data_IF_227411858227
#
_entry.id   IF_227411858227
#
_cell.length_a   1.000
_cell.length_b   1.000
_cell.length_c   1.000
_cell.angle_alpha   90.00
_cell.angle_beta   90.00
_cell.angle_gamma   90.00
#
_symmetry.space_group_name_H-M   'P 1'
#
loop_
_entity.id
_entity.type
_entity.pdbx_description
1 polymer ?
#
# COMPACT_ATOMS: atom_id res chain seq x y z
N UNK A 1 -17.07 30.29 6.89
CA UNK A 1 -17.40 31.53 8.06
C UNK A 1 -16.73 31.08 9.53
N UNK A 2 -15.37 31.58 9.79
CA UNK A 2 -14.84 31.02 10.62
C UNK A 2 -15.01 31.96 11.69
N UNK A 3 -14.66 31.70 13.10
CA UNK A 3 -15.35 31.86 14.32
C UNK A 3 -14.95 33.44 14.65
N UNK A 4 -13.44 33.75 13.79
CA UNK A 4 -12.80 34.87 14.12
C UNK A 4 -13.74 36.07 13.24
N UNK A 5 -14.40 35.52 12.07
CA UNK A 5 -15.23 36.63 11.21
C UNK A 5 -16.48 36.83 11.67
N UNK A 6 -17.40 36.12 12.53
CA UNK A 6 -18.54 36.49 13.30
C UNK A 6 -18.37 37.09 14.68
N UNK A 7 -16.75 36.79 15.33
CA UNK A 7 -16.78 37.64 16.49
C UNK A 7 -15.92 38.76 16.16
N UNK A 8 -15.58 39.53 15.40
CA UNK A 8 -14.55 40.62 14.94
C UNK A 8 -13.41 39.73 16.02
N UNK A 9 -12.46 39.08 15.74
CA UNK A 9 -11.88 38.47 17.01
C UNK A 9 -10.66 38.93 16.33
N UNK A 10 -9.49 39.27 17.09
CA UNK A 10 -7.93 39.43 16.72
C UNK A 10 -7.45 38.59 17.22
N UNK A 11 -6.43 38.16 16.87
CA UNK A 11 -5.31 37.43 17.59
C UNK A 11 -4.51 38.15 18.43
N UNK A 12 -3.79 37.79 19.63
CA UNK A 12 -3.55 38.05 20.59
C UNK A 12 -2.68 37.14 21.28
N UNK A 13 -0.91 37.45 21.66
CA UNK A 13 -0.43 36.65 22.20
C UNK A 13 -0.27 37.06 23.95
N UNK A 14 -0.30 36.50 24.76
CA UNK A 14 -0.41 37.05 26.00
C UNK A 14 0.88 35.78 26.76
N UNK A 15 1.45 36.73 27.10
CA UNK A 15 2.71 35.67 28.06
C UNK A 15 2.86 35.86 29.53
N UNK A 16 2.68 34.93 30.34
CA UNK A 16 2.18 35.13 31.78
C UNK A 16 3.21 35.19 32.68
N UNK A 17 2.86 35.58 33.89
CA UNK A 17 4.42 35.52 34.93
C UNK A 17 5.30 34.29 34.67
N UNK A 18 5.22 33.48 34.41
CA UNK A 18 5.98 31.93 34.22
C UNK A 18 6.79 32.40 32.77
N UNK A 19 6.59 33.05 31.81
CA UNK A 19 7.02 33.19 30.83
C UNK A 19 6.26 32.56 29.64
N UNK A 20 5.20 31.43 29.76
CA UNK A 20 4.84 30.95 29.16
C UNK A 20 3.59 31.60 27.72
N UNK A 21 4.16 31.28 26.95
CA UNK A 21 3.31 31.82 25.76
C UNK A 21 1.62 31.30 25.22
N UNK A 22 0.59 31.97 25.38
CA UNK A 22 -0.79 31.77 25.11
C UNK A 22 -1.13 32.79 24.12
N UNK A 23 -1.86 31.85 23.28
CA UNK A 23 -2.16 32.26 21.90
C UNK A 23 -3.95 32.40 21.95
N UNK A 24 -4.63 33.51 21.98
CA UNK A 24 -6.25 34.02 22.18
C UNK A 24 -6.35 34.53 20.92
N UNK A 25 -7.83 34.40 20.85
CA UNK A 25 -8.67 35.14 19.45
C UNK A 25 -9.48 35.99 20.77
N UNK A 26 -9.97 37.54 20.25
CA UNK A 26 -10.25 38.79 21.45
C UNK A 26 -10.45 40.16 20.81
N UNK A 27 -12.08 39.96 21.19
CA UNK A 27 -12.29 41.13 20.62
C UNK A 27 -11.69 42.25 20.17
N UNK A 28 -11.57 43.58 19.96
CA UNK A 28 -10.29 44.81 20.17
C UNK A 28 -10.63 45.18 21.08
N UNK A 29 -12.07 45.34 21.70
CA UNK A 29 -12.47 45.97 23.13
C UNK A 29 -11.80 45.46 24.13
N UNK A 30 -11.64 44.22 24.09
CA UNK A 30 -10.74 43.07 25.25
C UNK A 30 -9.32 43.43 25.29
N UNK A 31 -9.08 43.57 23.98
CA UNK A 31 -7.23 43.85 23.93
C UNK A 31 -6.97 45.48 24.52
N UNK A 32 -7.85 46.11 24.42
CA UNK A 32 -7.54 47.51 24.87
C UNK A 32 -7.24 47.49 26.38
N UNK A 33 -8.64 46.66 27.01
CA UNK A 33 -8.51 46.40 28.50
C UNK A 33 -7.30 46.01 28.73
N UNK A 34 -7.14 44.62 28.07
CA UNK A 34 -5.90 43.69 28.58
C UNK A 34 -4.67 44.90 28.54
N UNK A 35 -4.35 45.76 27.59
CA UNK A 35 -3.10 46.54 27.20
C UNK A 35 -3.53 47.49 28.18
N UNK A 36 -4.19 48.36 28.53
CA UNK A 36 -4.36 49.33 29.52
C UNK A 36 -4.19 48.48 31.21
N UNK A 37 -4.51 47.49 31.44
CA UNK A 37 -4.54 46.64 32.98
C UNK A 37 -3.08 46.55 32.91
N UNK A 38 -2.26 45.97 31.56
CA UNK A 38 -0.76 46.24 31.87
C UNK A 38 -0.14 47.18 32.53
N UNK A 39 -0.23 48.18 31.54
CA UNK A 39 0.04 49.66 31.50
C UNK A 39 0.01 49.71 33.15
N UNK A 40 -1.09 50.12 34.04
CA UNK A 40 -1.58 50.19 35.01
C UNK A 40 -0.93 48.76 36.34
N UNK A 41 -0.09 48.21 36.01
CA UNK A 41 0.31 47.24 36.97
C UNK A 41 1.47 46.56 36.27
N UNK A 42 2.43 47.04 37.51
CA UNK A 42 3.73 46.21 37.32
C UNK A 42 3.69 45.02 36.14
N UNK A 43 4.69 45.19 35.28
CA UNK A 43 4.62 43.97 34.14
C UNK A 43 5.05 42.59 34.99
N UNK A 44 3.86 41.76 34.88
CA UNK A 44 3.91 40.06 35.13
C UNK A 44 3.96 39.59 34.03
N UNK A 45 3.36 40.39 32.81
CA UNK A 45 2.73 39.71 31.87
C UNK A 45 3.24 40.35 30.25
N UNK A 46 2.62 40.37 29.44
CA UNK A 46 3.67 41.00 28.39
C UNK A 46 2.00 40.84 26.88
N UNK A 47 1.60 41.65 26.75
CA UNK A 47 0.32 41.60 25.34
C UNK A 47 1.32 42.27 24.01
N UNK A 48 0.84 41.20 22.91
CA UNK A 48 1.47 42.00 21.81
C UNK A 48 0.42 41.74 20.79
N UNK A 49 0.25 42.57 19.87
CA UNK A 49 -1.02 42.17 18.75
C UNK A 49 0.48 41.60 17.63
N UNK A 50 0.15 40.41 16.94
CA UNK A 50 1.06 39.98 16.00
C UNK A 50 0.91 41.13 14.93
N UNK A 51 1.46 41.85 14.23
CA UNK A 51 1.67 42.73 12.64
C UNK A 51 1.32 41.66 11.70
N UNK A 52 0.31 42.24 11.40
CA UNK A 52 0.06 41.83 10.08
C UNK A 52 1.17 41.16 8.55
N UNK A 53 1.26 40.14 8.55
CA UNK A 53 1.88 39.61 7.37
C UNK A 53 1.84 40.42 6.30
N UNK A 54 2.52 41.23 5.72
CA UNK A 54 2.15 41.42 4.43
C UNK A 54 1.94 40.92 3.52
N UNK A 55 1.13 41.02 2.53
CA UNK A 55 0.09 40.10 1.53
C UNK A 55 1.10 40.23 0.67
N UNK A 56 1.41 38.88 0.63
CA UNK A 56 2.29 38.01 -0.64
C UNK A 56 1.49 38.35 -1.96
N UNK A 57 2.45 38.79 -2.70
CA UNK A 57 1.84 39.04 -4.40
C UNK A 57 0.95 37.78 -4.85
N UNK A 58 0.32 37.43 -5.10
CA UNK A 58 -0.44 36.66 -5.70
C UNK A 58 0.45 35.84 -6.81
N UNK A 59 1.09 36.14 -7.70
CA UNK A 59 2.04 35.67 -8.47
C UNK A 59 3.37 34.68 -7.75
N UNK A 60 3.45 34.94 -5.99
CA UNK A 60 4.57 33.77 -6.02
C UNK A 60 3.82 33.13 -4.89
N UNK A 61 3.80 31.75 -5.37
CA UNK A 61 3.20 30.65 -4.89
C UNK A 61 3.87 30.86 -3.52
N UNK A 62 3.26 31.08 -2.52
CA UNK A 62 3.47 31.08 -0.92
C UNK A 62 4.16 29.45 -0.84
N UNK A 63 5.37 29.42 -0.66
CA UNK A 63 5.58 28.27 0.09
C UNK A 63 5.31 28.08 1.24
N UNK A 64 4.62 26.86 0.81
CA UNK A 64 3.06 26.53 1.77
C UNK A 64 3.62 26.06 2.83
N UNK A 65 3.09 26.55 4.23
CA UNK A 65 3.42 26.03 5.61
C UNK A 65 3.63 24.70 5.76
N UNK A 66 4.51 23.36 5.94
CA UNK A 66 4.36 22.59 6.41
C UNK A 66 2.85 22.11 6.98
N UNK A 67 1.96 21.31 5.67
CA UNK A 67 0.47 21.34 6.60
C UNK A 67 1.18 19.93 7.54
N UNK A 68 0.53 20.26 8.84
CA UNK A 68 1.10 19.27 10.09
C UNK A 68 -0.56 17.83 9.27
N UNK A 69 0.40 17.06 9.73
CA UNK A 69 -0.50 15.68 9.61
C UNK A 69 -1.56 15.02 10.13
N UNK A 70 -2.11 16.19 11.34
CA UNK A 70 -3.14 16.57 12.15
C UNK A 70 -4.17 16.69 11.45
N UNK A 71 -3.42 18.16 11.01
CA UNK A 71 -4.60 19.08 9.66
C UNK A 71 -4.80 18.40 8.53
N UNK A 72 -4.16 17.56 8.05
CA UNK A 72 -4.76 16.73 6.88
C UNK A 72 -5.64 15.59 7.72
N UNK A 73 -5.14 15.29 8.66
CA UNK A 73 -6.22 13.75 9.06
C UNK A 73 -8.00 14.66 9.60
N UNK A 74 -7.58 15.73 10.01
CA UNK A 74 -9.00 16.39 10.86
C UNK A 74 -9.82 16.75 9.49
N UNK A 75 -8.89 17.61 8.28
CA UNK A 75 -9.53 18.03 7.27
C UNK A 75 -9.72 16.83 6.23
N UNK A 76 -9.57 15.70 6.51
CA UNK A 76 -9.93 14.85 5.38
C UNK A 76 -11.03 14.23 5.58
N UNK A 77 -12.07 13.36 4.69
CA UNK A 77 -13.34 12.98 4.66
C UNK A 77 -13.37 11.41 5.36
N UNK A 78 -11.79 11.08 6.13
CA UNK A 78 -11.42 10.19 6.20
C UNK A 78 -11.56 10.22 8.09
N UNK A 79 -11.57 11.36 8.43
CA UNK A 79 -11.42 12.26 9.89
C UNK A 79 -11.98 11.52 10.81
N UNK A 80 -12.95 10.37 11.15
CA UNK A 80 -13.21 9.36 12.12
C UNK A 80 -12.62 8.05 12.16
N UNK A 81 -12.11 7.64 11.02
CA UNK A 81 -11.21 6.26 10.77
C UNK A 81 -9.98 6.58 11.67
N UNK A 82 -9.18 7.90 11.00
CA UNK A 82 -7.67 8.38 10.73
C UNK A 82 -7.37 9.22 12.40
N UNK A 83 -8.16 9.95 12.71
CA UNK A 83 -8.23 10.47 14.06
C UNK A 83 -8.10 9.32 15.22
N UNK A 84 -8.03 8.24 14.87
CA UNK A 84 -8.04 7.21 16.06
C UNK A 84 -6.33 6.89 15.85
N UNK A 85 -5.94 7.12 15.04
CA UNK A 85 -4.09 6.49 14.31
C UNK A 85 -3.50 8.00 15.18
N UNK A 86 -1.82 7.77 15.52
CA UNK A 86 -0.67 8.62 15.75
C UNK A 86 -0.45 8.23 14.78
N UNK A 87 0.29 9.57 13.57
CA UNK A 87 0.85 8.84 12.43
C UNK A 87 2.65 10.05 12.77
N UNK A 88 3.52 9.52 12.46
CA UNK A 88 4.78 10.33 12.49
C UNK A 88 5.46 10.12 11.18
N UNK A 89 6.16 11.21 10.64
CA UNK A 89 6.88 11.42 9.67
C UNK A 89 8.29 10.52 10.01
N UNK A 90 8.26 9.40 8.75
CA UNK A 90 9.22 8.99 8.09
C UNK A 90 10.58 9.54 8.69
N UNK A 91 11.32 9.06 9.13
CA UNK A 91 12.68 9.46 9.94
C UNK A 91 14.17 8.60 9.32
N UNK A 92 15.02 8.92 9.54
CA UNK A 92 16.34 8.25 9.35
C UNK A 92 16.48 7.14 9.99
N UNK A 93 16.25 6.38 10.85
CA UNK A 93 16.11 5.37 11.79
C UNK A 93 14.96 4.41 10.93
N UNK A 94 13.82 4.62 10.66
CA UNK A 94 12.65 4.17 9.88
C UNK A 94 13.43 3.69 8.51
N UNK A 95 13.73 5.10 7.48
CA UNK A 95 13.66 4.99 6.44
C UNK A 95 15.04 3.31 6.01
N UNK A 96 15.89 3.64 7.12
CA UNK A 96 17.22 2.17 7.55
C UNK A 96 16.65 0.91 7.65
N UNK A 97 15.46 1.00 7.89
CA UNK A 97 14.55 0.05 8.70
C UNK A 97 13.70 -0.79 6.91
N UNK A 98 13.34 0.23 6.31
CA UNK A 98 12.99 0.27 5.17
C UNK A 98 14.20 -0.86 4.12
N UNK A 99 15.28 -0.59 4.42
CA UNK A 99 16.23 -0.87 3.54
C UNK A 99 17.47 -1.76 4.06
N UNK A 100 16.69 -2.62 5.20
CA UNK A 100 17.06 -3.51 5.57
C UNK A 100 17.69 -4.94 4.33
N UNK A 101 18.65 -5.27 4.66
CA UNK A 101 18.98 -6.61 3.94
C UNK A 101 18.02 -7.89 4.06
N UNK A 102 16.87 -8.21 2.82
CA UNK A 102 16.52 -9.14 2.84
C UNK A 102 17.25 -10.45 2.79
N UNK A 103 18.16 -10.70 2.53
CA UNK A 103 19.05 -12.04 2.30
C UNK A 103 19.81 -12.61 3.78
N UNK A 104 19.65 -11.36 4.60
CA UNK A 104 20.60 -11.05 6.02
C UNK A 104 19.05 -11.39 6.91
N UNK A 105 18.44 -10.88 6.50
CA UNK A 105 16.57 -10.99 7.65
C UNK A 105 15.70 -10.65 6.37
N UNK A 106 15.05 -12.53 6.34
CA UNK A 106 14.05 -12.57 5.39
C UNK A 106 12.70 -12.32 6.34
N UNK A 107 12.63 -11.52 7.51
CA UNK A 107 11.52 -11.34 8.06
C UNK A 107 11.01 -9.78 7.71
N UNK A 108 12.34 -8.70 7.04
CA UNK A 108 12.30 -7.39 7.05
C UNK A 108 11.44 -7.29 5.71
N UNK A 109 10.87 -8.02 4.80
CA UNK A 109 9.79 -8.06 3.74
C UNK A 109 8.91 -7.63 4.37
N UNK A 110 8.35 -8.45 5.35
CA UNK A 110 7.14 -8.66 6.44
C UNK A 110 6.88 -7.30 7.68
N UNK A 111 8.04 -7.02 7.72
CA UNK A 111 8.35 -6.12 8.72
C UNK A 111 8.27 -4.47 7.89
N UNK A 112 8.51 -4.28 6.57
CA UNK A 112 8.27 -3.67 6.00
C UNK A 112 6.70 -2.79 4.94
N UNK A 113 6.14 -4.23 4.89
CA UNK A 113 4.19 -4.69 4.57
C UNK A 113 3.92 -3.50 5.91
N UNK A 114 3.88 -4.57 6.78
CA UNK A 114 3.70 -3.73 7.88
C UNK A 114 3.45 -2.79 8.08
N UNK A 115 4.55 -2.13 8.21
CA UNK A 115 5.04 -0.66 8.39
C UNK A 115 4.69 -0.05 7.36
N UNK A 116 4.41 0.11 6.24
CA UNK A 116 3.46 0.29 4.72
C UNK A 116 2.03 0.85 4.91
N UNK A 117 1.40 -0.43 5.74
CA UNK A 117 0.19 -0.44 5.91
C UNK A 117 -0.34 0.59 6.33
N UNK A 118 -1.68 1.59 5.53
CA UNK A 118 -1.70 2.57 5.87
C UNK A 118 -0.95 4.29 6.01
N UNK A 119 0.20 4.10 5.49
CA UNK A 119 1.28 5.23 5.01
C UNK A 119 0.80 6.04 4.15
N UNK A 120 0.79 7.69 5.00
CA UNK A 120 -0.06 8.49 4.10
C UNK A 120 0.86 9.19 3.88
N UNK A 121 0.76 9.23 2.01
CA UNK A 121 1.81 10.05 1.17
C UNK A 121 1.12 11.64 0.99
N UNK A 122 2.53 13.26 1.25
CA UNK A 122 1.98 14.38 1.42
C UNK A 122 2.63 15.02 0.32
N UNK A 123 2.29 15.96 -0.49
CA UNK A 123 2.71 16.80 -1.55
C UNK A 123 1.68 18.04 -2.14
N UNK A 124 2.47 19.42 -2.13
CA UNK A 124 1.95 20.22 -2.25
C UNK A 124 0.72 20.36 -1.72
N UNK A 125 0.35 19.83 -0.49
CA UNK A 125 -1.43 20.12 0.39
C UNK A 125 -2.05 18.91 -0.65
N UNK A 126 -1.34 18.06 -1.33
CA UNK A 126 -2.22 16.54 -1.77
C UNK A 126 -2.21 15.52 -0.69
N UNK A 127 -2.83 14.75 -0.54
CA UNK A 127 -2.65 13.04 0.29
C UNK A 127 -3.20 12.32 0.15
N UNK A 128 -2.31 11.09 0.13
CA UNK A 128 -2.96 9.83 -0.35
C UNK A 128 -2.72 8.66 1.03
N UNK A 129 -3.78 8.58 1.16
CA UNK A 129 -3.89 6.99 1.75
C UNK A 129 -3.45 5.78 1.25
N UNK A 130 -2.62 5.00 1.95
CA UNK A 130 -1.81 3.57 1.34
C UNK A 130 -3.28 2.29 1.95
N UNK A 131 -3.88 2.13 1.08
CA UNK A 131 -4.51 0.91 1.41
C UNK A 131 -4.29 -0.76 1.06
N UNK A 132 -3.35 -0.68 -0.01
CA UNK A 132 -3.08 -2.18 -0.05
C UNK A 132 -1.23 -2.11 -1.32
N UNK A 133 -0.72 -2.45 -0.92
CA UNK A 133 0.65 -2.85 -1.95
C UNK A 133 1.12 -4.03 -2.11
N UNK A 134 1.97 -4.32 -2.76
CA UNK A 134 2.78 -5.51 -3.04
C UNK A 134 4.23 -5.58 -3.17
N UNK A 135 4.75 -5.53 -2.26
CA UNK A 135 6.72 -5.81 -2.31
C UNK A 135 7.33 -6.65 -2.95
N UNK A 136 8.52 -6.27 -3.81
CA UNK A 136 9.35 -6.90 -4.55
C UNK A 136 10.68 -6.76 -3.66
N UNK A 137 11.50 -7.65 -3.85
CA UNK A 137 12.91 -7.53 -3.80
C UNK A 137 13.72 -7.46 -5.04
N UNK A 138 14.36 -6.63 -4.77
CA UNK A 138 15.94 -5.93 -5.95
C UNK A 138 16.37 -6.80 -6.18
N UNK A 139 16.44 -8.06 -5.25
CA UNK A 139 17.70 -9.17 -6.11
C UNK A 139 17.02 -10.01 -6.81
N UNK A 140 18.10 -10.22 -7.99
CA UNK A 140 16.92 -11.72 -9.01
C UNK A 140 17.33 -12.72 -8.03
N UNK A 141 18.08 -13.02 -7.14
CA UNK A 141 18.54 -14.35 -6.57
C UNK A 141 17.11 -14.57 -4.97
N UNK A 142 16.72 -13.88 -5.09
CA UNK A 142 14.95 -13.64 -3.97
C UNK A 142 13.81 -13.44 -4.62
N UNK A 143 14.10 -12.87 -5.79
CA UNK A 143 12.69 -12.38 -6.23
C UNK A 143 13.05 -12.95 -7.86
N UNK A 144 12.26 -13.65 -8.57
CA UNK A 144 12.36 -13.32 -10.08
C UNK A 144 11.37 -12.22 -10.71
N UNK A 145 10.90 -11.36 -9.56
CA UNK A 145 9.71 -10.54 -10.34
C UNK A 145 11.01 -9.23 -10.16
N UNK A 146 11.88 -9.18 -9.54
CA UNK A 146 12.76 -8.25 -9.42
C UNK A 146 12.60 -6.88 -10.64
N UNK A 147 12.55 -5.55 -10.58
CA UNK A 147 13.18 -4.75 -11.44
C UNK A 147 13.59 -4.82 -12.11
N UNK A 148 13.96 -4.92 -13.16
CA UNK A 148 15.41 -4.79 -14.25
C UNK A 148 15.91 -3.19 -13.83
N UNK A 149 16.55 -3.51 -13.36
CA UNK A 149 17.60 -2.00 -13.85
C UNK A 149 18.82 -1.53 -14.67
N UNK A 150 19.37 -3.19 -15.27
CA UNK A 150 20.34 -2.92 -16.34
C UNK A 150 19.77 -2.86 -17.86
N UNK A 151 20.88 -1.79 -18.01
CA UNK A 151 20.05 -1.19 -19.94
C UNK A 151 20.21 -2.65 -20.83
N UNK A 152 19.54 -2.75 -21.53
CA UNK A 152 19.65 -3.17 -22.59
C UNK A 152 19.32 -2.33 -23.95
N UNK A 153 20.58 -2.61 -25.13
CA UNK A 153 20.24 -2.01 -26.22
C UNK A 153 20.64 -0.21 -26.32
N UNK A 154 21.56 0.15 -25.15
CA UNK A 154 21.09 1.52 -24.72
C UNK A 154 20.35 2.59 -24.19
N UNK A 155 18.81 1.90 -24.15
CA UNK A 155 17.66 2.29 -23.20
C UNK A 155 18.14 1.72 -21.63
N UNK A 156 17.99 3.16 -20.99
CA UNK A 156 18.25 2.72 -18.97
C UNK A 156 16.51 2.91 -19.11
N UNK A 157 16.03 1.40 -18.27
CA UNK A 157 14.44 1.68 -17.84
C UNK A 157 14.58 2.44 -16.88
N UNK A 158 13.39 3.31 -16.96
CA UNK A 158 12.68 3.34 -15.98
C UNK A 158 13.04 2.88 -14.71
N UNK A 159 12.95 3.40 -13.61
CA UNK A 159 13.65 3.04 -11.76
C UNK A 159 12.94 3.34 -11.46
N UNK A 160 12.66 2.94 -10.31
CA UNK A 160 12.07 3.00 -8.87
C UNK A 160 13.57 3.09 -8.13
N UNK A 161 14.58 2.85 -8.41
CA UNK A 161 15.79 3.35 -7.44
C UNK A 161 16.19 5.01 -6.68
N UNK A 162 16.10 4.86 -5.41
CA UNK A 162 15.70 6.74 -5.31
C UNK A 162 17.22 7.05 -5.08
N UNK A 163 17.01 8.47 -6.11
CA UNK A 163 18.25 9.19 -6.21
C UNK A 163 19.15 9.67 -4.82
N UNK A 164 20.12 10.22 -5.31
CA UNK A 164 21.50 10.47 -3.98
C UNK A 164 20.74 11.57 -3.30
N UNK A 165 20.14 12.50 -3.68
CA UNK A 165 19.23 13.63 -3.19
C UNK A 165 17.86 13.99 -3.07
N UNK A 166 17.12 12.57 -2.29
CA UNK A 166 15.67 12.20 -1.69
C UNK A 166 15.75 12.71 -0.70
N UNK A 167 14.68 13.33 0.09
CA UNK A 167 14.18 13.62 1.01
C UNK A 167 14.61 12.85 2.68
N UNK A 168 14.42 11.32 2.10
CA UNK A 168 14.98 10.16 2.82
C UNK A 168 15.57 9.53 2.24
N UNK A 169 16.66 9.17 3.26
CA UNK A 169 18.01 9.00 2.73
C UNK A 169 17.61 6.77 1.91
N UNK A 170 18.06 6.68 0.90
CA UNK A 170 17.51 5.48 -0.05
C UNK A 170 16.24 5.25 -0.13
N UNK A 171 15.44 6.64 -0.02
CA UNK A 171 13.94 5.96 0.17
C UNK A 171 13.09 7.01 -0.94
N UNK A 172 12.74 6.79 -2.22
CA UNK A 172 11.63 7.57 -2.48
C UNK A 172 10.51 7.09 -3.32
N UNK A 173 9.38 7.88 -3.31
CA UNK A 173 8.15 7.77 -3.87
C UNK A 173 8.27 8.27 -5.86
N UNK A 174 7.73 7.76 -6.46
CA UNK A 174 8.29 7.56 -7.58
C UNK A 174 6.86 6.96 -8.42
N UNK A 175 6.88 7.77 -9.61
CA UNK A 175 5.54 7.25 -10.50
C UNK A 175 6.56 6.50 -11.81
N UNK A 176 6.33 4.88 -12.29
CA UNK A 176 6.80 4.05 -13.25
C UNK A 176 5.57 4.27 -14.41
N UNK A 177 6.38 4.65 -15.61
CA UNK A 177 5.28 3.98 -16.68
C UNK A 177 5.65 2.74 -17.23
N UNK A 178 4.90 1.79 -17.14
CA UNK A 178 5.23 0.61 -16.92
C UNK A 178 3.52 -0.20 -17.94
N UNK A 179 3.50 -0.87 -18.61
CA UNK A 179 2.45 -1.85 -19.56
C UNK A 179 1.11 -0.98 -19.89
N UNK A 180 1.60 0.79 -20.59
CA UNK A 180 0.40 1.59 -20.51
C UNK A 180 -0.43 2.54 -19.75
N UNK A 181 0.90 2.04 -18.37
CA UNK A 181 -0.13 2.46 -16.96
C UNK A 181 1.13 3.44 -16.35
N UNK A 182 0.67 4.24 -15.23
CA UNK A 182 1.45 4.99 -14.19
C UNK A 182 1.51 4.63 -13.05
N UNK A 183 2.43 3.99 -12.83
CA UNK A 183 2.63 2.57 -11.27
C UNK A 183 3.02 4.06 -10.13
N UNK A 184 2.10 3.97 -8.94
CA UNK A 184 2.75 4.22 -7.87
C UNK A 184 3.95 3.33 -7.06
N UNK A 185 5.24 4.05 -7.07
CA UNK A 185 5.94 3.08 -6.45
C UNK A 185 7.19 3.53 -5.37
N UNK A 186 6.69 2.90 -4.31
CA UNK A 186 8.01 3.44 -3.18
C UNK A 186 9.31 2.60 -3.86
N UNK A 187 10.19 2.95 -4.15
CA UNK A 187 11.06 2.76 -3.98
C UNK A 187 12.16 2.99 -2.79
N UNK A 188 13.13 1.61 -2.64
CA UNK A 188 14.46 1.55 -1.95
C UNK A 188 15.57 0.79 -2.80
N UNK A 189 16.70 0.63 -1.74
CA UNK A 189 18.06 -0.34 -2.45
C UNK A 189 17.67 -1.50 -2.42
N UNK A 190 16.93 -1.92 -1.19
CA UNK A 190 16.66 -3.32 -1.31
C UNK A 190 15.28 -4.04 -1.76
N UNK A 191 14.40 -3.24 -1.94
CA UNK A 191 13.07 -4.01 -2.62
C UNK A 191 12.53 -1.88 -3.31
N UNK A 192 11.13 -2.36 -4.16
CA UNK A 192 10.39 -2.04 -4.12
C UNK A 192 8.83 -2.16 -3.57
N UNK A 193 7.59 -1.36 -3.54
CA UNK A 193 6.52 -0.83 -3.44
C UNK A 193 5.46 -0.84 -4.39
N UNK A 194 4.80 -1.34 -4.96
CA UNK A 194 3.88 -1.13 -5.68
C UNK A 194 2.57 -0.93 -5.06
N UNK A 195 2.51 0.33 -5.01
CA UNK A 195 1.01 1.21 -3.93
C UNK A 195 -0.07 0.11 -5.41
N UNK A 196 -1.47 -0.36 -4.79
CA UNK A 196 -2.55 -1.11 -5.23
C UNK A 196 -3.98 -1.00 -4.92
N UNK A 197 -3.59 -0.23 -3.82
CA UNK A 197 -5.03 0.58 -3.54
C UNK A 197 -4.72 2.12 -2.65
N UNK A 198 -5.54 2.42 -2.96
CA UNK A 198 -5.16 3.74 -2.47
C UNK A 198 -6.38 4.66 -2.40
N UNK A 199 -6.41 5.65 -1.38
CA UNK A 199 -7.58 6.56 -1.19
C UNK A 199 -6.93 8.38 -0.92
N UNK A 200 -7.65 9.44 -1.71
CA UNK A 200 -7.81 10.73 -1.71
C UNK A 200 -7.87 11.21 -0.39
N UNK A 201 -7.11 11.45 1.09
CA UNK A 201 -7.79 12.18 2.03
C UNK A 201 -8.27 13.80 2.07
N UNK A 202 -7.78 14.57 0.79
CA UNK A 202 -8.55 16.09 0.85
C UNK A 202 -9.45 15.84 -0.21
N UNK A 203 -10.02 14.93 -0.78
CA UNK A 203 -10.86 15.11 -1.94
C UNK A 203 -11.78 13.57 -2.26
N UNK A 204 -13.39 13.40 -1.92
CA UNK A 204 -13.92 12.43 -2.38
C UNK A 204 -13.90 12.29 -3.67
N UNK A 205 -12.82 11.38 -3.83
CA UNK A 205 -12.38 11.04 -5.26
C UNK A 205 -12.60 9.15 -4.79
N UNK A 206 -13.55 8.84 -6.26
CA UNK A 206 -13.11 7.44 -5.81
C UNK A 206 -11.85 6.45 -5.63
N UNK A 207 -12.04 5.17 -5.08
CA UNK A 207 -11.16 4.91 -4.33
C UNK A 207 -9.99 3.72 -5.69
N UNK A 208 -8.74 4.16 -6.20
CA UNK A 208 -8.25 3.93 -7.15
C UNK A 208 -7.67 2.17 -6.26
N UNK A 209 -7.72 1.23 -7.31
CA UNK A 209 -7.86 -0.16 -6.79
C UNK A 209 -7.68 -1.01 -8.16
N UNK A 210 -6.13 -1.15 -8.00
CA UNK A 210 -5.25 -2.09 -9.33
C UNK A 210 -4.23 -1.45 -9.05
N UNK A 211 -2.95 -1.73 -9.72
CA UNK A 211 -1.92 -1.74 -10.26
C UNK A 211 -1.38 -0.31 -10.71
N UNK A 212 -2.66 0.04 -11.70
CA UNK A 212 -2.28 1.35 -12.71
C UNK A 212 -3.11 2.42 -12.90
N UNK A 213 -2.96 2.91 -11.12
CA UNK A 213 -3.51 4.02 -10.92
C UNK A 213 -2.67 4.68 -9.60
N UNK A 214 -2.19 5.96 -9.72
CA UNK A 214 -1.72 6.66 -9.23
C UNK A 214 -2.51 7.69 -7.87
N UNK A 215 -3.92 7.43 -8.55
CA UNK A 215 -5.21 8.26 -8.17
C UNK A 215 -4.94 9.58 -8.29
N UNK A 216 -4.60 10.06 -9.12
CA UNK A 216 -3.69 11.48 -9.17
C UNK A 216 -3.01 12.15 -8.53
N UNK A 217 -2.26 11.40 -7.80
CA UNK A 217 -0.84 11.83 -6.86
C UNK A 217 0.21 11.81 -8.00
N UNK A 218 1.05 12.94 -7.74
CA UNK A 218 2.14 12.98 -8.39
C UNK A 218 3.65 13.98 -7.24
N UNK A 219 3.71 12.24 -7.32
CA UNK A 219 4.74 12.42 -5.74
C UNK A 219 5.87 13.79 -6.36
N UNK A 220 6.83 14.02 -5.32
CA UNK A 220 8.16 14.61 -6.25
C UNK A 220 9.50 13.65 -5.14
N UNK A 221 11.03 14.49 -5.23
CA UNK A 221 11.69 14.23 -3.98
C UNK A 221 11.43 14.78 -2.58
N UNK A 222 10.65 15.71 -2.87
CA UNK A 222 9.90 16.28 -1.25
C UNK A 222 8.78 15.87 -0.89
N UNK A 223 8.26 15.01 -1.35
CA UNK A 223 7.11 14.22 -1.01
C UNK A 223 7.27 13.27 0.64
N UNK A 224 6.41 13.70 1.40
CA UNK A 224 6.51 13.24 2.75
C UNK A 224 5.65 12.06 3.28
N UNK A 225 6.27 11.15 3.80
CA UNK A 225 5.91 9.96 4.05
C UNK A 225 5.63 9.93 5.55
N UNK A 226 4.49 9.61 6.02
CA UNK A 226 3.71 9.34 6.96
C UNK A 226 3.55 7.82 7.25
N UNK A 227 4.01 7.31 8.68
CA UNK A 227 3.83 5.80 8.88
C UNK A 227 2.84 5.62 10.69
N UNK A 228 2.00 5.14 10.79
CA UNK A 228 1.63 4.69 12.13
C UNK A 228 2.38 4.38 13.08
N UNK A 229 2.06 5.07 14.03
CA UNK A 229 3.38 5.16 15.40
C UNK A 229 3.38 3.58 16.25
N UNK A 230 2.29 3.46 15.93
CA UNK A 230 1.87 1.73 16.65
C UNK A 230 2.65 0.73 15.93
N UNK A 231 2.18 0.65 14.47
CA UNK A 231 3.13 -0.55 13.53
C UNK A 231 5.00 -0.35 14.04
N UNK A 232 5.09 0.84 14.21
CA UNK A 232 6.72 0.97 14.44
C UNK A 232 7.22 0.05 15.58
N UNK A 233 6.61 0.58 16.62
CA UNK A 233 6.74 -0.34 18.15
C UNK A 233 6.14 -1.53 18.07
N UNK A 234 5.34 -2.28 17.45
CA UNK A 234 5.42 -3.61 16.87
C UNK A 234 6.28 -4.40 16.22
N UNK A 235 6.91 -3.82 15.43
CA UNK A 235 8.15 -4.52 14.73
C UNK A 235 9.37 -4.50 15.79
N UNK A 236 9.70 -3.02 16.45
CA UNK A 236 10.34 -3.33 17.20
C UNK A 236 10.34 -4.46 18.31
N UNK A 237 9.22 -4.58 19.11
CA UNK A 237 8.91 -5.33 20.19
C UNK A 237 9.28 -6.89 19.40
N UNK A 238 8.43 -6.89 18.19
CA UNK A 238 9.21 -8.28 17.57
C UNK A 238 10.31 -9.12 17.28
N UNK A 239 11.10 -7.65 16.56
CA UNK A 239 12.83 -8.12 16.55
C UNK A 239 12.72 -8.32 18.14
N UNK A 240 12.64 -7.41 19.03
CA UNK A 240 13.41 -7.90 20.39
C UNK A 240 13.25 -9.31 20.45
N UNK A 241 12.35 -9.55 20.57
CA UNK A 241 11.76 -11.05 21.07
C UNK A 241 12.20 -12.30 20.02
N UNK A 242 12.29 -11.81 19.00
CA UNK A 242 12.75 -12.85 17.99
C UNK A 242 14.35 -12.95 17.89
N UNK A 243 15.10 -12.50 19.09
CA UNK A 243 16.35 -12.40 18.97
C UNK A 243 16.96 -13.51 20.17
N UNK A 244 15.69 -13.85 20.81
CA UNK A 244 15.70 -14.91 21.79
C UNK A 244 14.92 -16.27 21.57
N UNK A 245 14.38 -17.00 20.14
CA UNK A 245 14.32 -18.04 19.64
C UNK A 245 14.95 -18.21 18.23
N UNK A 246 15.61 -19.07 18.37
CA UNK A 246 16.49 -19.45 17.68
C UNK A 246 16.20 -21.08 17.40
N UNK A 247 15.66 -21.48 16.14
CA UNK A 247 15.04 -22.80 15.25
C UNK A 247 13.74 -23.01 16.21
N UNK A 248 12.98 -22.81 14.74
CA UNK A 248 12.46 -23.29 14.02
C UNK A 248 11.79 -22.78 12.73
N UNK A 249 12.03 -23.09 11.78
CA UNK A 249 11.84 -22.90 10.11
C UNK A 249 10.85 -23.13 9.64
N UNK A 250 9.65 -22.52 10.15
CA UNK A 250 8.10 -23.28 9.56
C UNK A 250 8.00 -22.33 8.28
N UNK A 251 7.27 -23.24 7.28
CA UNK A 251 7.11 -22.59 5.63
C UNK A 251 5.83 -21.59 6.34
N UNK A 252 5.14 -21.11 7.47
CA UNK A 252 4.94 -19.50 7.78
C UNK A 252 5.13 -18.83 7.65
N UNK A 253 6.69 -18.51 7.99
CA UNK A 253 7.61 -17.35 8.71
C UNK A 253 7.21 -16.20 7.69
N UNK A 254 6.86 -16.47 6.07
CA UNK A 254 6.73 -14.98 5.12
C UNK A 254 5.25 -14.90 5.35
N UNK A 255 3.96 -15.26 6.03
CA UNK A 255 2.35 -14.44 6.10
C UNK A 255 2.97 -13.22 7.02
N UNK A 256 2.02 -13.10 6.46
CA UNK A 256 1.99 -11.30 6.69
C UNK A 256 0.82 -11.38 8.54
N UNK A 257 0.27 -11.95 7.59
CA UNK A 257 -1.43 -12.22 8.47
C UNK A 257 -1.62 -13.93 8.77
N UNK A 258 -2.17 -14.34 9.68
CA UNK A 258 -2.26 -15.52 9.96
C UNK A 258 -3.80 -16.52 9.41
N UNK A 259 -4.27 -15.54 8.45
CA UNK A 259 -5.16 -16.05 7.90
C UNK A 259 -5.56 -15.37 6.18
N UNK A 260 -6.42 -15.56 5.24
CA UNK A 260 -6.60 -15.69 4.23
C UNK A 260 -5.37 -15.38 3.24
N UNK A 261 -4.37 -16.73 3.55
CA UNK A 261 -2.71 -16.37 3.03
C UNK A 261 -2.52 -16.21 1.32
N UNK A 262 -4.25 -16.82 0.58
CA UNK A 262 -3.48 -16.61 -0.74
C UNK A 262 -4.12 -15.22 -1.37
N UNK A 263 -4.79 -14.40 -0.63
CA UNK A 263 -5.04 -12.79 -0.42
C UNK A 263 -4.04 -12.53 -0.16
N UNK A 264 -2.50 -12.89 0.57
CA UNK A 264 -1.50 -12.33 0.76
C UNK A 264 -0.64 -12.37 -0.62
N UNK A 265 -0.64 -12.85 -1.17
CA UNK A 265 0.00 -13.14 -2.43
C UNK A 265 -0.45 -12.36 -3.86
N UNK A 266 0.91 -11.95 -4.21
CA UNK A 266 0.83 -10.83 -5.38
C UNK A 266 0.22 -10.98 -6.74
N UNK A 267 -0.51 -10.18 -7.12
CA UNK A 267 -1.27 -10.03 -8.43
C UNK A 267 -0.04 -10.21 -9.70
N UNK A 268 0.51 -11.57 -9.59
CA UNK A 268 1.53 -11.66 -10.88
C UNK A 268 0.63 -12.48 -11.91
N UNK A 269 1.32 -12.49 -13.11
CA UNK A 269 0.69 -12.98 -14.54
C UNK A 269 1.56 -13.92 -15.08
N UNK A 270 2.73 -14.56 -14.05
CA UNK A 270 3.96 -14.88 -14.80
C UNK A 270 4.97 -15.76 -14.09
N UNK A 271 5.87 -16.69 -14.62
CA UNK A 271 7.10 -16.74 -13.67
C UNK A 271 6.00 -17.39 -12.50
N UNK A 272 5.28 -18.77 -12.95
CA UNK A 272 4.63 -19.54 -11.83
C UNK A 272 5.58 -20.84 -11.93
N UNK A 273 6.55 -20.93 -12.55
CA UNK A 273 7.81 -22.16 -12.53
C UNK A 273 8.75 -21.22 -11.47
N UNK A 274 8.41 -19.92 -10.74
CA UNK A 274 9.37 -20.14 -9.67
C UNK A 274 9.12 -19.62 -8.24
N UNK A 275 9.75 -20.24 -7.60
CA UNK A 275 9.10 -20.16 -5.65
C UNK A 275 8.53 -18.81 -5.21
N UNK A 276 9.51 -17.69 -5.74
CA UNK A 276 9.45 -16.66 -5.54
C UNK A 276 7.95 -15.48 -5.91
N UNK A 277 7.05 -16.85 -6.99
CA UNK A 277 6.11 -15.99 -7.11
C UNK A 277 4.73 -16.10 -6.27
N UNK A 278 5.38 -17.30 -5.13
CA UNK A 278 4.19 -17.83 -4.28
C UNK A 278 4.33 -17.27 -2.74
N UNK A 279 5.34 -15.85 -2.85
CA UNK A 279 5.60 -15.19 -1.60
C UNK A 279 4.69 -14.88 -1.13
N UNK A 280 4.27 -14.42 -0.04
CA UNK A 280 2.97 -13.70 0.43
C UNK A 280 3.72 -12.12 0.68
N UNK A 281 3.71 -11.52 0.08
CA UNK A 281 4.23 -10.29 -0.22
C UNK A 281 3.33 -9.09 -0.49
N UNK A 282 2.15 -9.11 -0.38
CA UNK A 282 1.11 -8.37 -0.49
C UNK A 282 -0.02 -8.49 0.42
N UNK A 283 0.19 -7.11 1.06
CA UNK A 283 -0.75 -6.45 2.23
C UNK A 283 -1.89 -5.62 1.66
N UNK A 284 -2.47 -5.72 2.99
CA UNK A 284 -3.86 -4.64 2.86
C UNK A 284 -3.97 -3.77 4.41
N UNK A 285 -4.28 -2.96 4.19
CA UNK A 285 -5.06 -2.12 5.26
C UNK A 285 -5.76 -2.77 5.91
N UNK A 286 -5.71 -1.77 7.77
CA UNK A 286 -7.20 -2.73 8.77
C UNK A 286 -8.60 -2.37 7.79
N UNK A 287 -8.91 -1.37 7.15
CA UNK A 287 -9.83 -1.01 5.92
C UNK A 287 -10.22 -1.76 5.35
N UNK A 288 -9.43 -2.35 4.29
CA UNK A 288 -9.41 -3.26 3.17
C UNK A 288 -8.79 -4.68 3.15
N UNK A 289 -8.77 -5.52 4.52
CA UNK A 289 -8.02 -6.61 4.96
C UNK A 289 -9.25 -7.69 4.96
N UNK A 290 -10.69 -7.09 4.64
CA UNK A 290 -11.64 -8.06 5.07
C UNK A 290 -12.25 -8.49 3.38
N UNK A 291 -12.99 -9.63 3.33
CA UNK A 291 -13.19 -10.32 1.97
C UNK A 291 -14.00 -8.92 1.51
N UNK A 292 -14.69 -8.47 1.90
CA UNK A 292 -15.29 -7.59 1.25
C UNK A 292 -15.18 -6.32 0.16
N UNK A 293 -14.02 -6.06 0.82
CA UNK A 293 -12.84 -4.84 0.48
C UNK A 293 -11.89 -5.24 0.05
N UNK A 294 -11.11 -6.31 0.30
CA UNK A 294 -10.13 -6.77 -0.24
C UNK A 294 -9.73 -6.81 -1.92
N UNK A 295 -8.84 -6.50 -2.58
CA UNK A 295 -8.75 -6.64 -4.28
C UNK A 295 -8.82 -7.79 -4.62
N UNK A 296 -9.56 -8.33 -5.45
CA UNK A 296 -9.49 -9.60 -6.38
C UNK A 296 -8.17 -9.51 -7.23
N UNK A 297 -7.60 -11.30 -7.14
CA UNK A 297 -6.59 -11.49 -7.51
C UNK A 297 -6.47 -12.60 -8.77
N UNK A 298 -6.01 -13.34 -9.68
CA UNK A 298 -5.85 -14.47 -10.28
C UNK A 298 -6.40 -15.68 -8.55
N UNK A 299 -5.59 -15.19 -7.41
CA UNK A 299 -5.95 -16.88 -6.49
C UNK A 299 -6.67 -16.33 -5.65
N UNK A 300 -7.70 -15.10 -6.14
CA UNK A 300 -8.88 -14.78 -4.56
C UNK A 300 -10.45 -14.98 -5.59
N UNK A 301 -10.02 -14.85 -7.01
CA UNK A 301 -11.52 -14.80 -7.50
C UNK A 301 -12.74 -15.87 -7.01
N UNK A 302 -12.03 -16.93 -6.69
CA UNK A 302 -12.90 -18.44 -6.82
C UNK A 302 -13.62 -17.81 -5.12
N UNK A 303 -13.01 -17.10 -4.14
CA UNK A 303 -13.71 -17.03 -2.90
C UNK A 303 -14.67 -16.25 -3.10
N UNK A 304 -14.74 -14.99 -4.68
CA UNK A 304 -15.74 -14.13 -4.28
C UNK A 304 -17.34 -14.63 -5.45
N UNK A 305 -16.83 -15.54 -6.02
CA UNK A 305 -18.03 -16.08 -7.23
C UNK A 305 -19.42 -15.78 -6.13
N UNK A 306 -20.65 -15.39 -7.40
CA UNK A 306 -22.15 -15.85 -7.16
C UNK A 306 -22.37 -17.07 -6.55
N UNK A 307 -23.46 -17.33 -6.12
CA UNK A 307 -23.65 -18.45 -6.42
C UNK A 307 -24.14 -19.11 -8.04
N UNK A 308 -24.26 -18.21 -8.72
CA UNK A 308 -24.73 -19.02 -9.86
C UNK A 308 -23.10 -18.96 -10.94
N UNK A 309 -21.96 -18.72 -10.45
CA UNK A 309 -20.92 -18.71 -10.70
C UNK A 309 -19.73 -19.42 -10.23
N UNK A 310 -19.89 -20.17 -9.43
CA UNK A 310 -19.88 -20.86 -8.94
C UNK A 310 -19.12 -22.43 -10.24
N UNK A 311 -19.51 -22.13 -10.83
CA UNK A 311 -19.09 -23.43 -12.27
C UNK A 311 -18.60 -22.42 -13.24
N UNK A 312 -18.69 -21.44 -13.49
CA UNK A 312 -17.51 -20.97 -14.05
C UNK A 312 -15.82 -20.88 -14.43
N UNK A 313 -15.39 -20.87 -15.91
CA UNK A 313 -14.49 -21.01 -16.44
C UNK A 313 -13.43 -20.60 -15.24
N UNK A 314 -13.47 -19.37 -15.13
CA UNK A 314 -13.02 -18.39 -14.54
C UNK A 314 -12.43 -18.63 -13.02
N UNK A 315 -13.67 -19.22 -12.45
CA UNK A 315 -13.66 -19.95 -10.95
C UNK A 315 -12.56 -20.94 -11.09
N UNK A 316 -13.20 -22.20 -11.98
CA UNK A 316 -11.94 -23.22 -12.15
C UNK A 316 -10.78 -22.33 -12.28
N UNK A 317 -10.61 -21.59 -12.83
CA UNK A 317 -8.79 -21.21 -13.49
C UNK A 317 -8.57 -20.41 -12.13
N UNK A 318 -9.25 -19.90 -11.45
CA UNK A 318 -8.78 -19.16 -9.91
C UNK A 318 -8.83 -20.61 -9.14
N UNK A 319 -9.20 -21.35 -8.93
CA UNK A 319 -9.44 -22.92 -8.31
C UNK A 319 -7.81 -23.31 -8.47
N UNK A 320 -7.59 -23.51 -10.04
CA UNK A 320 -6.42 -24.07 -10.35
C UNK A 320 -5.36 -23.15 -10.28
N UNK A 321 -4.87 -21.76 -9.47
CA UNK A 321 -4.05 -21.09 -9.34
C UNK A 321 -3.84 -21.11 -7.61
N UNK A 322 -4.80 -21.21 -7.03
CA UNK A 322 -4.97 -21.44 -5.55
C UNK A 322 -4.34 -23.10 -5.14
N UNK A 323 -4.66 -23.82 -6.07
CA UNK A 323 -4.38 -24.77 -5.74
C UNK A 323 -2.67 -25.36 -6.14
N UNK A 324 -2.25 -24.80 -6.99
CA UNK A 324 -0.87 -24.69 -7.46
C UNK A 324 0.20 -24.15 -6.28
N UNK A 325 -0.14 -22.40 -5.98
CA UNK A 325 0.14 -22.53 -4.62
C UNK A 325 -0.01 -22.47 -3.37
N UNK A 326 -0.91 -24.14 -2.66
CA UNK A 326 -0.97 -24.36 -1.93
C UNK A 326 -0.20 -25.72 -1.90
N UNK A 327 -0.02 -26.17 -3.02
CA UNK A 327 1.10 -27.53 -3.38
C UNK A 327 2.49 -26.70 -3.22
N UNK A 328 2.77 -25.34 -3.38
CA UNK A 328 4.08 -24.98 -3.68
C UNK A 328 4.89 -24.19 -2.02
N UNK A 329 3.42 -24.18 -1.23
CA UNK A 329 3.60 -23.90 0.02
C UNK A 329 4.02 -25.08 1.22
N UNK A 330 3.39 -26.30 0.66
CA UNK A 330 3.49 -27.42 1.24
C UNK A 330 4.76 -28.22 0.61
N UNK A 331 5.33 -28.10 -0.33
CA UNK A 331 6.61 -28.90 -0.93
C UNK A 331 6.90 -28.32 -1.61
N UNK A 332 7.60 -27.11 -1.59
CA UNK A 332 8.68 -26.07 -2.20
C UNK A 332 8.78 -26.49 -4.09
N UNK A 333 10.12 -26.92 -3.75
CA UNK A 333 10.63 -27.01 -4.85
C UNK A 333 10.12 -28.55 -5.56
N UNK A 334 9.40 -29.40 -5.04
CA UNK A 334 9.03 -30.46 -5.14
C UNK A 334 7.21 -30.61 -5.57
N UNK A 335 6.81 -29.42 -5.45
CA UNK A 335 5.46 -29.12 -5.51
C UNK A 335 5.10 -29.98 -7.16
N UNK A 336 4.18 -30.76 -7.09
CA UNK A 336 3.62 -31.67 -8.13
C UNK A 336 2.13 -31.22 -8.41
N UNK A 337 1.88 -31.53 -9.77
CA UNK A 337 0.16 -30.85 -10.00
C UNK A 337 -0.27 -32.12 -10.78
N UNK A 338 -1.63 -32.83 -10.32
CA UNK A 338 -2.22 -33.90 -10.51
C UNK A 338 -3.08 -33.71 -11.87
N UNK A 339 -2.80 -34.57 -12.47
CA UNK A 339 -4.30 -34.69 -13.50
C UNK A 339 -5.87 -34.68 -12.94
N UNK A 340 -5.18 -35.74 -11.71
CA UNK A 340 -7.30 -35.20 -11.64
C UNK A 340 -7.26 -34.10 -10.97
N UNK A 341 -6.97 -33.23 -10.20
CA UNK A 341 -7.07 -31.66 -10.02
C UNK A 341 -7.40 -31.05 -11.11
N UNK A 342 -6.98 -31.41 -12.65
CA UNK A 342 -7.24 -30.71 -13.55
C UNK A 342 -8.45 -31.13 -14.58
N UNK A 343 -8.63 -32.36 -14.49
CA UNK A 343 -9.63 -32.74 -15.09
C UNK A 343 -11.02 -32.95 -14.30
N UNK A 344 -10.72 -32.93 -12.61
CA UNK A 344 -11.97 -32.34 -11.82
C UNK A 344 -12.49 -30.83 -12.22
N UNK A 345 -11.64 -30.27 -12.39
CA UNK A 345 -11.80 -28.60 -12.56
C UNK A 345 -12.70 -27.85 -13.79
N UNK A 346 -12.05 -29.13 -14.56
CA UNK A 346 -12.28 -29.04 -16.07
C UNK A 346 -14.02 -29.57 -15.88
N UNK A 347 -14.43 -30.35 -15.89
CA UNK A 347 -15.53 -30.66 -15.33
C UNK A 347 -16.75 -29.69 -14.70
N UNK A 348 -16.08 -29.05 -13.98
CA UNK A 348 -16.97 -27.71 -13.71
C UNK A 348 -17.30 -26.48 -15.11
N UNK A 349 -16.74 -26.91 -16.76
CA UNK A 349 -17.14 -26.23 -17.15
C UNK A 349 -18.63 -25.99 -17.77
N UNK A 350 -19.36 -24.89 -18.19
CA UNK A 350 -20.54 -25.27 -18.55
C UNK A 350 -20.23 -24.57 -20.52
N UNK A 351 -19.25 -23.95 -20.70
CA UNK A 351 -19.53 -23.78 -21.76
C UNK A 351 -18.01 -23.66 -22.44
N UNK A 352 -17.91 -24.30 -23.44
CA UNK A 352 -16.07 -24.53 -24.70
C UNK A 352 -15.95 -22.70 -25.03
N UNK A 353 -14.87 -22.70 -24.18
CA UNK A 353 -14.07 -21.52 -24.75
C UNK A 353 -12.23 -21.38 -23.93
N UNK A 354 -11.74 -20.28 -24.57
CA UNK A 354 -10.29 -20.01 -24.64
C UNK A 354 -9.95 -20.93 -22.92
N UNK A 355 -10.53 -20.32 -21.51
CA UNK A 355 -10.08 -21.20 -21.06
C UNK A 355 -10.33 -22.53 -21.11
N UNK A 356 -10.65 -23.58 -21.38
CA UNK A 356 -11.24 -24.81 -21.28
C UNK A 356 -9.96 -25.53 -22.32
N UNK A 357 -9.88 -24.51 -23.27
CA UNK A 357 -8.48 -24.85 -24.54
C UNK A 357 -7.30 -25.17 -24.11
N UNK A 358 -7.16 -24.16 -22.80
CA UNK A 358 -5.86 -23.94 -21.80
C UNK A 358 -5.95 -25.15 -21.19
N UNK A 359 -7.23 -25.74 -20.76
CA UNK A 359 -6.98 -26.76 -19.21
C UNK A 359 -7.15 -28.19 -20.39
N UNK A 360 -7.36 -28.07 -21.45
CA UNK A 360 -7.06 -29.05 -22.27
C UNK A 360 -5.70 -29.08 -22.60
N UNK A 361 -4.89 -27.89 -23.07
CA UNK A 361 -3.49 -27.99 -22.94
C UNK A 361 -2.16 -28.65 -21.99
N UNK A 362 -2.79 -28.22 -20.87
CA UNK A 362 -2.29 -28.54 -19.57
C UNK A 362 -2.27 -30.08 -19.31
N UNK A 363 -3.83 -30.81 -19.60
CA UNK A 363 -3.66 -32.27 -19.43
C UNK A 363 -2.74 -32.59 -20.72
N UNK A 364 -2.37 -32.52 -21.86
CA UNK A 364 -1.86 -33.12 -23.27
C UNK A 364 -0.01 -32.62 -22.35
N UNK A 365 0.03 -32.59 -21.52
CA UNK A 365 1.75 -32.14 -20.40
C UNK A 365 1.48 -33.35 -20.04
N UNK A 366 0.78 -34.05 -19.73
CA UNK A 366 0.72 -35.52 -18.69
C UNK A 366 1.68 -36.95 -20.07
N UNK A 367 2.36 -37.31 -19.71
CA UNK A 367 2.84 -38.20 -20.30
C UNK A 367 1.79 -39.73 -20.12
N UNK A 368 1.28 -40.79 -20.80
CA UNK A 368 0.49 -42.22 -20.71
C UNK A 368 0.15 -42.87 -19.63
N UNK A 369 1.97 -42.35 -18.94
CA UNK A 369 1.80 -43.38 -17.49
C UNK A 369 1.82 -42.70 -16.48
N UNK A 370 1.96 -41.23 -16.72
CA UNK A 370 2.31 -40.36 -15.42
C UNK A 370 0.77 -39.30 -15.22
N UNK A 371 1.07 -39.02 -13.61
CA UNK A 371 -0.55 -38.92 -13.70
C UNK A 371 -0.24 -37.53 -12.88
N UNK A 372 1.44 -36.73 -12.39
CA UNK A 372 1.81 -35.85 -11.61
C UNK A 372 2.95 -35.03 -13.33
N UNK A 373 2.70 -33.70 -12.39
CA UNK A 373 4.23 -33.04 -13.48
C UNK A 373 4.31 -31.44 -12.51
N UNK A 374 5.28 -31.61 -12.79
CA UNK A 374 6.16 -30.69 -11.38
C UNK A 374 5.80 -29.26 -11.95
N UNK A 375 5.72 -28.41 -11.28
CA UNK A 375 5.49 -27.27 -11.24
C UNK A 375 6.62 -26.40 -11.31
N UNK A 376 7.53 -26.03 -10.35
CA UNK A 376 8.62 -25.53 -10.28
C UNK A 376 9.56 -25.99 -11.51
N UNK A 377 9.95 -24.93 -12.11
CA UNK A 377 11.20 -24.93 -13.09
C UNK A 377 10.18 -25.58 -14.59
N UNK A 378 8.61 -25.68 -14.46
CA UNK A 378 8.16 -26.15 -15.64
C UNK A 378 8.28 -25.03 -16.77
N UNK A 379 8.52 -24.96 -17.49
CA UNK A 379 8.40 -23.92 -18.98
C UNK A 379 7.14 -24.05 -19.44
N UNK A 380 6.93 -24.99 -19.74
CA UNK A 380 5.65 -25.07 -20.55
C UNK A 380 4.37 -25.32 -19.95
N UNK A 381 4.72 -25.67 -18.62
CA UNK A 381 3.25 -25.17 -17.80
C UNK A 381 3.08 -23.77 -17.59
N UNK A 382 4.38 -23.22 -16.91
CA UNK A 382 4.35 -21.90 -16.55
C UNK A 382 3.76 -21.09 -18.28
N UNK A 383 4.22 -21.39 -19.23
CA UNK A 383 3.35 -21.09 -20.88
C UNK A 383 2.30 -20.87 -20.58
N UNK A 384 1.62 -21.89 -20.41
CA UNK A 384 0.05 -22.26 -20.44
C UNK A 384 -1.03 -21.01 -19.20
N UNK A 385 0.16 -21.33 -18.13
CA UNK A 385 -0.60 -20.90 -16.99
C UNK A 385 -0.75 -18.90 -17.24
N UNK A 386 0.46 -18.52 -17.70
CA UNK A 386 0.99 -16.89 -18.27
C UNK A 386 -0.22 -16.81 -19.12
N UNK A 387 -0.99 -17.64 -20.13
CA UNK A 387 -1.77 -17.43 -20.93
C UNK A 387 -3.18 -17.10 -20.17
N UNK A 388 -3.73 -18.45 -19.17
CA UNK A 388 -4.68 -18.82 -18.42
C UNK A 388 -5.02 -17.16 -17.45
N UNK A 389 -3.44 -17.16 -16.60
CA UNK A 389 -3.51 -15.16 -16.17
C UNK A 389 -4.29 -13.95 -17.09
N UNK A 390 -3.68 -14.45 -18.20
CA UNK A 390 -4.35 -12.96 -18.85
C UNK A 390 -5.55 -13.32 -19.21
N UNK A 391 -6.31 -14.17 -19.19
CA UNK A 391 -7.78 -14.21 -19.42
C UNK A 391 -8.32 -13.56 -18.39
N UNK A 392 -8.00 -14.22 -17.01
CA UNK A 392 -8.69 -13.60 -15.69
C UNK A 392 -8.58 -11.73 -15.58
N UNK A 393 -8.00 -11.03 -16.68
CA UNK A 393 -7.44 -10.09 -16.13
C UNK A 393 -8.81 -8.89 -16.67
N UNK A 394 -9.81 -8.84 -17.44
CA UNK A 394 -11.09 -8.80 -17.50
C UNK A 394 -11.71 -8.98 -16.13
N UNK A 395 -11.48 -10.08 -15.93
CA UNK A 395 -12.75 -10.01 -14.17
C UNK A 395 -12.08 -9.59 -13.15
N UNK A 396 -10.80 -9.50 -13.20
CA UNK A 396 -10.57 -8.95 -11.83
C UNK A 396 -10.66 -7.49 -11.96
N UNK A 397 -10.22 -6.79 -13.06
CA UNK A 397 -11.06 -4.93 -13.35
C UNK A 397 -12.48 -5.16 -12.88
N UNK A 398 -13.01 -5.91 -13.59
CA UNK A 398 -14.41 -5.56 -12.65
C UNK A 398 -14.74 -5.54 -11.61
N UNK A 399 -14.45 -6.85 -11.07
CA UNK A 399 -14.23 -7.22 -9.82
C UNK A 399 -14.12 -6.03 -8.66
N UNK A 400 -12.75 -5.40 -9.36
CA UNK A 400 -12.13 -4.64 -8.29
C UNK A 400 -13.19 -2.86 -8.55
N UNK A 401 -13.45 -2.97 -9.51
CA UNK A 401 -14.62 -1.81 -9.49
C UNK A 401 -15.78 -1.79 -8.37
N UNK A 402 -16.25 -2.87 -8.58
CA UNK A 402 -17.15 -3.54 -7.65
C UNK A 402 -16.33 -3.04 -5.88
N UNK A 403 -15.13 -3.65 -5.65
CA UNK A 403 -14.29 -3.40 -4.76
C UNK A 403 -13.82 -2.16 -4.04
N UNK A 404 -13.92 -1.04 -5.34
CA UNK A 404 -13.68 0.49 -4.87
C UNK A 404 -14.71 1.27 -4.64
N UNK A 405 -15.80 0.53 -4.88
CA UNK A 405 -17.25 1.17 -4.30
C UNK A 405 -17.64 0.64 -2.61
N UNK A 406 -16.80 -0.46 -2.90
CA UNK A 406 -17.32 -1.27 -1.30
C UNK A 406 -16.74 -0.60 -0.20
N UNK A 407 -15.24 -0.37 -0.63
CA UNK A 407 -14.51 0.79 0.53
C UNK A 407 -15.01 2.03 0.42
N UNK A 408 -15.17 2.45 -0.49
CA UNK A 408 -15.58 3.75 -0.50
C UNK A 408 -16.98 3.77 0.80
N UNK A 409 -17.75 2.99 0.42
CA UNK A 409 -18.75 2.75 1.50
C UNK A 409 -18.40 2.79 3.09
N UNK A 410 -17.44 1.83 3.29
CA UNK A 410 -16.79 1.56 4.65
C UNK A 410 -16.36 3.15 4.93
N UNK A 411 -15.94 4.00 4.42
CA UNK A 411 -15.16 5.61 4.68
C UNK A 411 -16.61 6.60 4.83
N UNK A 412 -17.27 6.15 3.93
CA UNK A 412 -18.91 6.72 4.08
C UNK A 412 -19.10 6.62 5.44
N UNK A 413 -20.00 5.10 5.42
CA UNK A 413 -20.43 5.09 6.69
C UNK A 413 -20.00 5.47 8.59
N UNK A 414 -18.58 5.63 8.43
CA UNK A 414 -18.04 6.01 9.31
C UNK A 414 -17.86 7.12 9.93
N UNK A 415 -18.16 8.11 8.60
CA UNK A 415 -18.58 9.35 8.54
C UNK A 415 -19.80 10.11 9.02
N UNK A 416 -20.75 9.12 9.52
CA UNK A 416 -22.41 9.54 9.93
C UNK A 416 -22.51 8.58 11.16
#
# INVERSE_FOLDING_TARGET
MLVAELGDLEPVIYVDHKGEEHHLLAAPKVIGNMMTLEAENKPSSLVFIPKERKEIDEDSQPDQTPCSIRNIVLNSHCRALLSKSNYIELDPQTALLLNNSWTLNPMAAKSCAHLLEEAVFVEGGKSLLVLGGEIYSRLPSLDAHYEKTSSTKGNIPQSSLPHTDTRYQNVELCLIDNDNAKKLVLGTKTMNVLITSSIRLESNQPVAVGASSSNGFIPSRNTRIFIEKCKLQEIEMTTKANTQLDGIRSSHQYLLYPFDEHAQLRQLRSKFDRLSTYLCYRFSSKFTNDVRTRPWTIWTIADRSRNQDRDSSVVAASKLFKHIATQVWENGAEASLSLNTITSLKRQFKQSGNVERIFGCIEDLYEDDISTTTIIGNKELNKLLKNLASLLSSEIVNGNEQISRNIQHVFNEAYN
#
